data_IF_500160047626
#
_entry.id   IF_500160047626
#
_cell.length_a   1.000
_cell.length_b   1.000
_cell.length_c   1.000
_cell.angle_alpha   90.00
_cell.angle_beta   90.00
_cell.angle_gamma   90.00
#
_symmetry.space_group_name_H-M   'P 1'
#
loop_
_entity.id
_entity.type
_entity.pdbx_description
1 polymer ?
#
# COMPACT_ATOMS: atom_id res chain seq x y z
N UNK A 1 27.56 11.39 24.89
CA UNK A 1 26.81 10.74 25.46
C UNK A 1 25.68 10.74 24.36
N UNK A 2 25.69 9.42 24.09
CA UNK A 2 24.31 9.35 22.52
C UNK A 2 22.76 9.56 23.90
N UNK A 3 22.19 10.39 23.34
CA UNK A 3 20.99 10.71 23.93
C UNK A 3 19.56 9.06 23.38
N UNK A 4 20.05 8.45 24.23
CA UNK A 4 19.22 6.88 23.02
C UNK A 4 17.55 7.63 22.97
N UNK A 5 17.08 7.94 22.41
CA UNK A 5 15.49 8.24 21.94
C UNK A 5 14.89 7.00 22.12
N UNK A 6 14.11 6.76 23.24
CA UNK A 6 13.38 5.61 23.37
C UNK A 6 12.47 5.33 22.25
N UNK A 7 12.67 4.37 21.40
CA UNK A 7 11.49 4.23 20.20
C UNK A 7 10.12 4.74 20.57
N UNK A 8 9.57 5.52 19.72
CA UNK A 8 8.55 5.96 19.61
C UNK A 8 7.07 5.28 19.26
N UNK A 9 6.36 4.96 20.27
CA UNK A 9 5.40 3.92 20.31
C UNK A 9 4.38 4.14 18.70
N UNK A 10 4.21 3.78 18.09
CA UNK A 10 3.31 4.09 17.10
C UNK A 10 1.94 4.46 17.55
N UNK A 11 0.74 5.41 17.32
CA UNK A 11 0.03 5.55 17.49
C UNK A 11 -1.21 4.64 17.32
N UNK A 12 -1.30 4.40 16.27
CA UNK A 12 -2.11 2.81 15.58
C UNK A 12 -1.10 2.11 14.93
N UNK A 13 -2.27 0.89 15.10
CA UNK A 13 -1.32 -0.44 14.17
C UNK A 13 -2.59 -0.62 13.66
N UNK A 14 -1.77 -0.75 12.01
CA UNK A 14 -2.62 -1.31 11.41
C UNK A 14 -1.58 -2.59 10.62
N UNK A 15 -2.61 -3.61 10.26
CA UNK A 15 -2.59 -4.72 9.99
C UNK A 15 -3.51 -5.26 8.48
N UNK A 16 -2.99 -5.73 7.76
CA UNK A 16 -3.84 -5.88 6.42
C UNK A 16 -4.46 -7.12 6.72
N UNK A 17 -5.76 -6.62 6.51
CA UNK A 17 -6.55 -8.02 6.87
C UNK A 17 -7.27 -9.03 5.58
N UNK A 18 -7.16 -8.29 4.41
CA UNK A 18 -7.35 -8.87 2.83
C UNK A 18 -7.20 -8.05 1.99
N UNK A 19 -7.25 -8.20 0.82
CA UNK A 19 -7.14 -7.65 -0.42
C UNK A 19 -5.90 -8.01 -0.87
N UNK A 20 -5.70 -7.17 -2.69
CA UNK A 20 -6.39 -5.97 -2.84
C UNK A 20 -7.77 -7.33 -3.53
N UNK A 21 -9.24 -6.68 -3.50
CA UNK A 21 -10.00 -7.39 -4.16
C UNK A 21 -10.97 -6.24 -5.44
N UNK A 22 -11.45 -6.65 -6.62
CA UNK A 22 -12.66 -5.74 -6.90
C UNK A 22 -13.70 -5.69 -6.54
N UNK A 23 -14.12 -4.74 -6.53
CA UNK A 23 -15.34 -4.16 -5.88
C UNK A 23 -16.87 -5.41 -6.78
N UNK A 24 -17.44 -5.96 -5.64
CA UNK A 24 -18.60 -6.89 -6.58
C UNK A 24 -19.28 -6.28 -7.60
N UNK A 25 -19.77 -4.79 -7.18
CA UNK A 25 -21.27 -3.80 -8.17
C UNK A 25 -20.31 -2.63 -9.06
N UNK A 26 -19.05 -2.61 -8.66
CA UNK A 26 -17.79 -1.59 -9.37
C UNK A 26 -16.75 -1.61 -9.44
N UNK A 27 -16.87 -2.67 -10.98
CA UNK A 27 -15.23 -3.07 -11.44
C UNK A 27 -14.48 -2.03 -11.76
N UNK A 28 -14.27 -0.89 -11.44
CA UNK A 28 -13.52 -0.05 -11.53
C UNK A 28 -12.77 0.44 -9.97
N UNK A 29 -13.44 -0.25 -9.05
CA UNK A 29 -13.10 0.14 -7.95
C UNK A 29 -12.24 -0.97 -7.15
N UNK A 30 -11.13 -0.69 -6.71
CA UNK A 30 -10.23 -1.85 -5.93
C UNK A 30 -10.39 -1.57 -4.69
N UNK A 31 -9.99 -2.46 -3.63
CA UNK A 31 -10.04 -2.23 -2.16
C UNK A 31 -9.11 -2.98 -1.41
N UNK A 32 -8.70 -3.00 0.00
CA UNK A 32 -8.30 -3.62 0.61
C UNK A 32 -8.68 -3.29 1.58
N UNK A 33 -9.01 -4.28 2.80
CA UNK A 33 -9.33 -4.19 4.21
C UNK A 33 -8.10 -3.99 5.27
N UNK A 34 -8.40 -3.46 6.20
CA UNK A 34 -7.56 -3.16 7.14
C UNK A 34 -7.92 -3.62 8.58
N UNK A 35 -7.23 -4.14 9.35
CA UNK A 35 -7.46 -4.01 11.22
C UNK A 35 -6.46 -2.63 11.57
N UNK A 36 -7.79 -1.62 12.24
CA UNK A 36 -6.92 -0.50 12.79
C UNK A 36 -7.24 -0.62 13.95
N UNK A 37 -6.49 -0.32 15.09
CA UNK A 37 -6.33 -0.14 16.15
C UNK A 37 -5.27 0.74 16.76
N UNK A 38 -6.17 1.81 18.00
CA UNK A 38 -5.67 3.13 18.49
C UNK A 38 -5.81 2.36 19.64
N UNK A 39 -4.63 2.71 20.63
CA UNK A 39 -4.37 2.21 21.96
C UNK A 39 -5.54 3.08 22.83
N UNK A 40 -6.05 4.06 22.49
CA UNK A 40 -7.23 5.18 23.35
C UNK A 40 -8.73 4.19 23.05
N UNK A 41 -8.63 3.30 21.89
CA UNK A 41 -10.06 2.99 21.54
C UNK A 41 -10.15 1.36 22.57
N UNK A 42 -11.48 1.46 22.46
CA UNK A 42 -12.05 0.42 23.35
C UNK A 42 -11.97 -0.74 22.31
N UNK A 43 -11.83 -0.97 21.37
CA UNK A 43 -11.65 -2.10 20.51
C UNK A 43 -11.07 -1.46 19.07
N UNK A 44 -10.86 -2.33 17.94
CA UNK A 44 -10.00 -2.17 16.74
C UNK A 44 -10.79 -1.99 15.91
N UNK A 45 -10.97 -1.56 14.73
CA UNK A 45 -11.96 -1.49 13.61
C UNK A 45 -11.58 -2.38 12.51
N UNK A 46 -12.61 -2.47 11.35
CA UNK A 46 -12.11 -2.98 10.08
C UNK A 46 -12.58 -1.95 9.32
N UNK A 47 -11.56 -1.31 8.65
CA UNK A 47 -11.72 -0.25 7.46
C UNK A 47 -11.52 -0.58 6.37
N UNK A 48 -12.60 0.21 5.20
CA UNK A 48 -12.35 -0.48 3.62
C UNK A 48 -11.09 0.73 3.54
N UNK A 49 -10.63 0.51 2.52
CA UNK A 49 -9.90 1.58 1.63
C UNK A 49 -10.14 0.94 0.43
N UNK A 50 -10.68 2.07 -0.62
CA UNK A 50 -10.85 2.27 -2.04
C UNK A 50 -9.75 2.96 -2.76
N UNK A 51 -9.63 2.52 -3.81
CA UNK A 51 -8.62 2.86 -5.14
C UNK A 51 -9.48 2.72 -6.15
N UNK A 52 -9.81 4.04 -6.90
CA UNK A 52 -10.20 3.82 -8.53
C UNK A 52 -9.19 3.31 -9.32
N UNK A 53 -9.17 2.36 -10.15
CA UNK A 53 -8.67 1.99 -11.02
C UNK A 53 -7.99 3.20 -12.20
N UNK A 54 -8.53 4.02 -12.48
CA UNK A 54 -7.68 4.98 -13.09
C UNK A 54 -6.72 5.63 -12.33
N UNK A 55 -6.83 5.32 -11.01
CA UNK A 55 -5.61 6.57 -10.15
C UNK A 55 -4.91 5.23 -9.82
N UNK A 56 -4.94 3.95 -9.96
CA UNK A 56 -3.85 2.65 -9.20
C UNK A 56 -3.50 2.77 -10.80
N UNK A 57 -3.94 3.16 -12.07
CA UNK A 57 -3.01 3.04 -12.98
C UNK A 57 -1.96 4.59 -13.14
N UNK A 58 -2.60 5.55 -12.63
CA UNK A 58 -2.04 6.39 -12.77
C UNK A 58 -0.36 6.71 -11.83
N UNK A 59 -0.82 5.73 -10.73
CA UNK A 59 0.04 5.86 -9.25
C UNK A 59 1.48 4.81 -10.35
N UNK A 60 0.79 3.49 -10.85
CA UNK A 60 1.74 2.31 -11.56
C UNK A 60 2.41 3.49 -12.44
N UNK A 61 2.12 4.16 -13.57
CA UNK A 61 2.85 5.13 -14.31
C UNK A 61 3.99 6.15 -13.31
N UNK A 62 3.36 6.74 -12.22
CA UNK A 62 4.55 7.94 -11.91
C UNK A 62 5.65 7.28 -11.42
N UNK A 63 5.19 5.50 -10.76
CA UNK A 63 6.64 5.01 -10.09
C UNK A 63 6.98 4.10 -11.94
N UNK A 64 7.18 4.34 -12.74
CA UNK A 64 7.17 3.43 -13.93
C UNK A 64 7.37 2.10 -13.34
N UNK A 65 6.41 1.50 -12.38
CA UNK A 65 6.03 0.50 -11.69
C UNK A 65 6.23 -1.45 -12.72
N UNK A 66 5.31 -0.94 -13.94
CA UNK A 66 5.38 -2.17 -14.40
C UNK A 66 7.21 -2.71 -14.73
N UNK A 67 7.31 -1.67 -15.92
CA UNK A 67 8.77 -1.58 -16.38
C UNK A 67 9.89 -2.01 -15.74
N UNK A 68 9.98 -1.47 -14.27
CA UNK A 68 10.51 -1.48 -13.19
C UNK A 68 10.94 -2.75 -12.71
N UNK A 69 9.15 -3.10 -12.29
CA UNK A 69 8.99 -5.00 -12.08
C UNK A 69 9.63 -5.98 -13.06
N UNK A 70 9.30 -5.79 -14.17
CA UNK A 70 9.56 -6.48 -15.06
C UNK A 70 11.08 -6.91 -15.42
N UNK A 71 11.95 -5.59 -15.12
CA UNK A 71 13.68 -5.73 -15.05
C UNK A 71 14.24 -6.21 -13.86
N UNK A 72 13.51 -6.16 -12.91
CA UNK A 72 13.93 -7.00 -11.42
C UNK A 72 13.39 -8.09 -11.54
N UNK A 73 12.54 -9.01 -12.01
CA UNK A 73 12.08 -10.04 -12.32
C UNK A 73 13.12 -10.58 -13.15
N UNK A 74 13.95 -10.18 -14.10
CA UNK A 74 14.06 -10.68 -15.19
C UNK A 74 15.24 -12.10 -15.02
N UNK A 75 15.47 -12.45 -13.74
CA UNK A 75 16.34 -13.19 -13.75
C UNK A 75 15.83 -14.96 -13.06
N UNK A 76 14.36 -14.21 -12.84
CA UNK A 76 13.11 -15.42 -12.65
C UNK A 76 13.29 -16.72 -13.85
N UNK A 77 13.52 -17.87 -13.37
CA UNK A 77 12.50 -19.06 -14.29
C UNK A 77 10.93 -18.43 -15.42
N UNK A 78 11.37 -18.74 -16.53
CA UNK A 78 10.11 -18.11 -16.93
C UNK A 78 8.60 -18.91 -16.27
N UNK A 79 8.49 -20.48 -15.79
CA UNK A 79 7.71 -20.64 -15.05
C UNK A 79 7.19 -19.41 -13.66
N UNK A 80 8.02 -19.36 -13.33
CA UNK A 80 7.69 -18.46 -11.93
C UNK A 80 7.14 -16.95 -12.73
N UNK A 81 7.88 -16.25 -13.66
CA UNK A 81 7.81 -15.19 -13.70
C UNK A 81 6.28 -14.45 -13.80
N UNK A 82 5.32 -15.06 -14.38
CA UNK A 82 3.92 -14.41 -14.59
C UNK A 82 3.39 -14.45 -12.58
N UNK A 83 3.59 -15.29 -12.01
CA UNK A 83 3.34 -15.32 -10.57
C UNK A 83 3.74 -14.04 -10.19
N UNK A 84 4.70 -13.93 -9.88
CA UNK A 84 5.74 -13.07 -8.99
C UNK A 84 5.48 -11.83 -9.81
N UNK A 85 5.11 -11.39 -11.25
CA UNK A 85 4.79 -10.33 -11.94
C UNK A 85 3.62 -9.84 -11.67
N UNK A 86 2.45 -10.82 -11.18
CA UNK A 86 1.13 -10.56 -10.88
C UNK A 86 1.25 -10.04 -9.14
N UNK A 87 1.48 -10.86 -8.56
CA UNK A 87 1.68 -10.47 -6.93
C UNK A 87 2.58 -9.64 -6.50
N UNK A 88 3.63 -8.96 -7.33
CA UNK A 88 3.91 -7.85 -7.18
C UNK A 88 3.19 -6.66 -7.88
N UNK A 89 2.42 -6.91 -8.44
CA UNK A 89 1.04 -6.07 -8.81
C UNK A 89 -0.08 -5.88 -7.69
N UNK A 90 -0.36 -6.91 -6.44
CA UNK A 90 -1.54 -6.80 -5.90
C UNK A 90 -0.17 -6.48 -4.46
N UNK A 91 0.67 -6.52 -4.06
CA UNK A 91 1.49 -5.60 -3.43
C UNK A 91 1.84 -4.47 -3.25
N UNK A 92 2.24 -4.19 -4.50
CA UNK A 92 1.93 -2.48 -4.82
C UNK A 92 0.51 -1.78 -4.34
N UNK A 93 -0.72 -2.58 -4.82
CA UNK A 93 -1.73 -2.02 -4.47
C UNK A 93 -2.03 -2.34 -2.92
N UNK A 94 -2.07 -2.85 -2.24
CA UNK A 94 -1.87 -3.12 -0.92
C UNK A 94 -0.78 -1.88 0.24
N UNK A 95 0.51 -1.60 -0.81
CA UNK A 95 1.40 -0.50 0.11
C UNK A 95 0.45 0.29 -0.22
N UNK A 96 -0.48 1.04 -1.25
CA UNK A 96 -1.39 1.87 -2.10
C UNK A 96 -2.01 2.79 -0.90
N UNK A 97 -2.82 0.85 -0.64
CA UNK A 97 -4.02 1.33 0.21
C UNK A 97 -3.60 1.62 1.78
N UNK A 98 -2.25 1.27 2.05
CA UNK A 98 -1.50 1.50 3.08
C UNK A 98 -1.30 2.81 3.37
N UNK A 99 -0.58 3.46 2.50
CA UNK A 99 -0.07 4.71 2.10
C UNK A 99 -1.37 5.55 2.34
N UNK A 100 -2.51 5.38 1.69
CA UNK A 100 -3.73 6.18 1.96
C UNK A 100 -4.38 5.83 3.40
N UNK A 101 -4.49 4.83 3.94
CA UNK A 101 -4.77 5.24 5.58
C UNK A 101 -3.95 5.66 6.38
N UNK A 102 -2.64 5.55 5.93
CA UNK A 102 -1.64 6.60 6.87
C UNK A 102 -1.92 8.02 7.22
N UNK A 103 -2.19 8.40 5.54
CA UNK A 103 -2.70 9.58 5.45
C UNK A 103 -3.47 10.09 6.07
N UNK A 104 -4.66 9.57 5.70
CA UNK A 104 -6.07 10.04 6.74
C UNK A 104 -6.47 9.39 8.58
N UNK A 105 -5.28 8.53 8.86
CA UNK A 105 -4.21 8.47 10.24
C UNK A 105 -3.67 9.53 10.84
N UNK A 106 -2.69 10.47 9.71
CA UNK A 106 -2.34 11.75 10.51
C UNK A 106 -3.46 12.46 10.22
N UNK A 107 -4.23 12.83 9.88
CA UNK A 107 -5.70 13.69 9.90
C UNK A 107 -6.19 13.85 11.04
N UNK A 108 -5.99 12.11 11.42
CA UNK A 108 -6.73 11.66 12.57
C UNK A 108 -7.82 11.14 12.47
N UNK A 109 -8.04 10.15 11.59
CA UNK A 109 -9.51 9.22 11.73
C UNK A 109 -10.12 8.82 12.75
N UNK A 110 -11.18 8.69 13.12
CA UNK A 110 -12.44 8.56 14.16
C UNK A 110 -12.69 7.22 14.19
N UNK A 111 -12.93 6.67 14.87
CA UNK A 111 -13.50 5.67 15.40
C UNK A 111 -14.28 4.61 14.75
N UNK A 112 -15.33 5.71 14.54
CA UNK A 112 -16.91 5.07 13.49
C UNK A 112 -16.67 4.97 12.23
N UNK A 113 -15.15 5.37 11.98
CA UNK A 113 -14.75 5.49 10.11
C UNK A 113 -14.77 4.23 9.54
N UNK A 114 -15.62 3.67 8.47
CA UNK A 114 -15.36 2.07 8.19
C UNK A 114 -15.43 2.21 6.90
N UNK A 115 -14.52 2.80 6.48
CA UNK A 115 -14.74 3.36 4.66
C UNK A 115 -13.82 4.44 4.77
N UNK A 116 -12.82 4.20 3.44
CA UNK A 116 -12.05 5.70 3.17
C UNK A 116 -12.03 5.47 1.69
N UNK A 117 -13.15 6.32 0.71
CA UNK A 117 -13.75 5.99 -0.44
C UNK A 117 -12.46 6.20 -1.45
N UNK A 118 -12.72 5.95 -2.94
CA UNK A 118 -11.85 5.93 -3.94
C UNK A 118 -11.33 7.35 -3.79
N UNK A 119 -12.52 8.16 -3.95
CA UNK A 119 -12.05 9.67 -4.02
C UNK A 119 -11.50 10.44 -3.10
N UNK A 120 -11.34 10.11 -1.83
CA UNK A 120 -10.85 10.70 -0.55
C UNK A 120 -9.21 10.45 -0.89
N UNK A 121 -8.42 11.49 -0.59
CA UNK A 121 -6.81 11.40 -0.30
C UNK A 121 -6.16 11.41 -1.74
N UNK A 122 -6.55 11.01 -3.01
CA UNK A 122 -5.97 10.99 -3.99
C UNK A 122 -4.81 11.79 -4.66
N UNK A 123 -5.14 12.78 -4.24
CA UNK A 123 -4.06 14.15 -4.56
C UNK A 123 -2.82 13.38 -3.40
N UNK A 124 -3.23 13.61 -2.31
CA UNK A 124 -2.42 13.71 -1.46
C UNK A 124 -1.20 12.31 -1.28
N UNK A 125 -1.92 11.08 -1.77
CA UNK A 125 -1.64 9.88 -1.94
C UNK A 125 -0.34 10.24 -3.42
N UNK A 126 -1.14 10.64 -4.44
CA UNK A 126 -0.08 11.18 -5.63
C UNK A 126 1.55 12.17 -4.97
N UNK A 127 1.68 13.05 -3.90
CA UNK A 127 2.23 13.47 -3.24
C UNK A 127 3.24 12.77 -2.84
N UNK A 128 2.85 12.06 -1.81
CA UNK A 128 3.84 10.99 -1.09
C UNK A 128 4.13 9.76 -1.80
N UNK A 129 3.67 9.47 -2.70
CA UNK A 129 4.29 8.30 -4.24
C UNK A 129 5.44 9.11 -5.00
N UNK A 130 5.28 10.46 -5.18
CA UNK A 130 6.50 11.46 -5.86
C UNK A 130 7.69 11.44 -4.94
N UNK A 131 7.49 11.09 -3.39
CA UNK A 131 8.73 11.88 -2.57
C UNK A 131 8.80 10.37 -1.78
N UNK A 132 8.02 9.34 -2.09
CA UNK A 132 8.87 8.53 -1.15
C UNK A 132 8.12 7.14 -2.46
N UNK A 133 8.45 7.03 -3.25
CA UNK A 133 7.95 6.13 -4.31
C UNK A 133 9.04 5.25 -4.68
N UNK A 134 10.39 5.52 -4.30
CA UNK A 134 11.42 4.34 -4.49
C UNK A 134 11.70 3.42 -2.71
N UNK A 135 10.59 3.73 -1.97
CA UNK A 135 10.83 3.16 -1.08
C UNK A 135 9.72 1.74 -1.25
N UNK A 136 8.13 2.28 -2.25
CA UNK A 136 7.23 1.09 -1.86
C UNK A 136 7.88 0.40 -3.34
N UNK A 137 8.84 0.48 -3.74
CA UNK A 137 9.31 -0.63 -4.57
C UNK A 137 10.66 -1.25 -4.22
N UNK A 138 11.03 -0.94 -3.29
CA UNK A 138 12.06 -1.45 -2.40
C UNK A 138 10.91 -2.72 -1.68
N UNK A 139 9.52 -2.54 -0.64
CA UNK A 139 9.10 -3.07 0.23
C UNK A 139 8.18 -4.07 -0.86
N UNK A 140 8.02 -4.08 -2.21
CA UNK A 140 7.42 -4.81 -2.96
C UNK A 140 8.82 -6.06 -3.21
N UNK A 141 9.99 -5.28 -3.37
CA UNK A 141 10.64 -6.56 -3.43
C UNK A 141 11.57 -7.27 -2.54
N UNK A 142 11.43 -7.32 -1.32
CA UNK A 142 11.44 -7.44 0.29
C UNK A 142 10.30 -8.19 0.24
N UNK A 143 8.86 -7.93 -0.24
CA UNK A 143 7.75 -8.83 -0.06
C UNK A 143 8.17 -9.90 -0.90
N UNK A 144 8.53 -9.82 -2.03
CA UNK A 144 8.77 -11.05 -2.74
C UNK A 144 10.21 -12.01 -2.73
N UNK A 145 10.60 -11.83 -1.38
CA UNK A 145 11.87 -12.11 -1.37
C UNK A 145 12.85 -11.98 -2.39
N UNK A 146 12.76 -11.00 -3.44
CA UNK A 146 13.51 -10.47 -4.48
C UNK A 146 14.50 -9.62 -4.12
N UNK A 147 16.07 -9.72 -4.53
CA UNK A 147 17.09 -8.68 -3.80
C UNK A 147 16.87 -7.41 -4.62
N UNK A 148 17.03 -6.17 -4.30
CA UNK A 148 17.11 -5.21 -5.07
C UNK A 148 18.10 -5.23 -6.59
N UNK A 149 17.57 -4.76 -7.37
CA UNK A 149 18.50 -5.20 -8.69
C UNK A 149 19.56 -3.55 -8.51
N UNK A 150 21.00 -4.19 -8.05
CA UNK A 150 21.86 -3.50 -7.74
C UNK A 150 22.14 -2.64 -9.83
N UNK A 151 22.46 -1.39 -9.74
CA UNK A 151 22.41 -0.56 -11.15
C UNK A 151 24.15 -0.82 -11.66
#
# INVERSE_FOLDING_TARGET
MATSSSPEIPRYRTTLFFGPEVHETHADILYCVFNVKKRSWKGGIQLVVEMAQPDVSRFKRLLQFESWLRNSLRHLPPEDYDEYFQRGQDLLLQYLCQAKLQLALDEGLRQETTLLSHDELSEELAQAIRRDGQSFKQDVLAELDIPPVED
#
